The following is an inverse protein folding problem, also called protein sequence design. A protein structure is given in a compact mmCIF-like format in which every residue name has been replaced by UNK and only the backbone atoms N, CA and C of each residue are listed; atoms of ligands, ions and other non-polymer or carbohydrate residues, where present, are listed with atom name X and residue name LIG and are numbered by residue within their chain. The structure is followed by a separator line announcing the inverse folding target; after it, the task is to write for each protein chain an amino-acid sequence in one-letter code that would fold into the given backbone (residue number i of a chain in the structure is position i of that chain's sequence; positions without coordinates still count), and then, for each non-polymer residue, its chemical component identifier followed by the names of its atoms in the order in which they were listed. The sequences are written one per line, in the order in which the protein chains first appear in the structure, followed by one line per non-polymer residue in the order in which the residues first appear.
data_IF_350490990291
#
_entry.id   IF_350490990291
#
_cell.length_a   1.000
_cell.length_b   1.000
_cell.length_c   1.000
_cell.angle_alpha   90.00
_cell.angle_beta   90.00
_cell.angle_gamma   90.00
#
_symmetry.space_group_name_H-M   'P 1'
#
loop_
_entity.id
_entity.type
_entity.pdbx_description
1 polymer ?
#
# COMPACT_ATOMS: atom_id res chain seq x y z
N UNK A 1 39.81 34.73 25.24
CA UNK A 1 39.02 33.56 25.65
C UNK A 1 37.63 33.40 24.41
N UNK A 2 37.73 33.70 23.44
CA UNK A 2 36.80 33.97 22.36
C UNK A 2 36.30 33.00 21.00
N UNK A 3 38.45 32.88 21.02
CA UNK A 3 38.49 31.91 19.80
C UNK A 3 38.24 30.25 19.45
N UNK A 4 38.18 30.39 20.70
CA UNK A 4 38.00 28.70 20.85
C UNK A 4 36.45 28.21 21.12
N UNK A 5 36.02 29.20 21.18
CA UNK A 5 34.05 28.76 21.34
C UNK A 5 33.68 28.61 19.49
N UNK A 6 34.47 29.48 18.90
CA UNK A 6 34.26 29.42 17.79
C UNK A 6 34.87 28.14 16.85
N UNK A 7 35.37 27.55 17.06
CA UNK A 7 36.52 26.68 16.43
C UNK A 7 35.41 25.32 16.84
N UNK A 8 34.61 25.07 17.80
CA UNK A 8 33.81 24.41 18.84
C UNK A 8 32.59 24.42 17.98
N UNK A 9 32.54 25.52 18.03
CA UNK A 9 30.72 25.61 16.85
C UNK A 9 31.44 25.13 15.19
N UNK A 10 31.85 25.57 14.71
CA UNK A 10 32.64 25.04 13.28
C UNK A 10 32.86 23.62 13.43
N UNK A 11 33.23 23.30 14.46
CA UNK A 11 33.55 21.73 14.24
C UNK A 11 32.25 20.71 14.44
N UNK A 12 31.42 21.04 15.25
CA UNK A 12 29.96 20.38 15.72
C UNK A 12 28.89 21.00 14.22
N UNK A 13 29.28 21.76 13.74
CA UNK A 13 28.40 22.45 12.68
C UNK A 13 29.06 21.03 11.11
N UNK A 14 30.22 20.67 11.24
CA UNK A 14 31.06 20.10 10.02
C UNK A 14 30.32 18.13 10.82
N UNK A 15 30.65 17.93 12.23
CA UNK A 15 30.27 16.80 11.98
C UNK A 15 28.89 17.11 12.18
N UNK A 16 27.95 17.36 12.09
CA UNK A 16 26.20 16.88 11.58
C UNK A 16 26.15 17.12 10.44
N UNK A 17 26.66 18.17 9.63
CA UNK A 17 27.06 17.31 8.06
C UNK A 17 27.26 16.39 7.67
N UNK A 18 28.31 15.82 8.03
CA UNK A 18 28.89 14.29 7.93
C UNK A 18 27.79 13.38 8.60
N UNK A 19 27.51 13.62 9.56
CA UNK A 19 25.96 12.49 9.85
C UNK A 19 25.00 12.65 8.93
N UNK A 20 24.80 14.07 8.58
CA UNK A 20 23.36 14.22 7.17
C UNK A 20 23.46 13.61 6.26
N UNK A 21 25.41 13.38 5.90
CA UNK A 21 25.72 12.72 4.30
C UNK A 21 25.37 11.01 4.59
N UNK A 22 25.56 10.61 5.53
CA UNK A 22 25.49 8.86 6.06
C UNK A 22 24.23 8.52 6.20
N UNK A 23 23.43 8.91 6.06
CA UNK A 23 21.76 8.34 6.12
C UNK A 23 20.90 8.62 4.53
N UNK A 24 21.77 8.85 3.52
CA UNK A 24 21.75 9.26 2.12
C UNK A 24 22.01 7.69 0.65
N UNK A 25 22.51 7.10 1.74
CA UNK A 25 23.44 5.46 0.91
C UNK A 25 23.29 4.58 0.85
N UNK A 26 21.28 4.01 0.69
CA UNK A 26 21.28 2.41 0.91
C UNK A 26 20.06 2.13 0.07
N UNK A 27 20.38 2.62 -1.31
CA UNK A 27 19.55 1.82 -2.08
C UNK A 27 20.06 1.90 -3.94
N UNK A 28 21.30 1.33 -4.08
CA UNK A 28 21.34 1.36 -4.81
C UNK A 28 22.55 -0.08 -4.91
N UNK A 29 22.38 -1.43 -4.92
CA UNK A 29 22.91 -2.49 -5.71
C UNK A 29 21.82 -3.44 -6.01
N UNK A 30 21.66 -4.24 -7.06
CA UNK A 30 21.78 -5.42 -6.93
C UNK A 30 20.96 -5.35 -8.62
N UNK A 31 21.51 -4.71 -9.40
CA UNK A 31 21.11 -5.20 -10.97
C UNK A 31 23.19 -5.51 -11.66
N UNK A 32 23.07 -6.49 -11.74
CA UNK A 32 23.65 -6.94 -13.24
C UNK A 32 24.57 -8.35 -12.34
N UNK A 33 23.91 -9.50 -13.34
CA UNK A 33 24.40 -10.60 -13.57
C UNK A 33 24.14 -11.78 -12.56
N UNK A 34 23.34 -13.12 -13.26
CA UNK A 34 23.29 -14.44 -13.46
C UNK A 34 22.71 -14.57 -14.66
N UNK A 35 23.53 -13.96 -15.82
CA UNK A 35 23.38 -14.61 -17.13
C UNK A 35 23.13 -16.16 -17.05
N UNK A 36 22.45 -16.58 -17.37
CA UNK A 36 22.11 -18.21 -18.26
C UNK A 36 21.22 -18.08 -19.40
N UNK A 37 21.76 -18.24 -20.52
CA UNK A 37 21.51 -18.73 -21.59
C UNK A 37 21.12 -20.32 -21.34
N UNK A 38 20.30 -20.62 -22.12
CA UNK A 38 20.11 -21.87 -22.64
C UNK A 38 18.69 -22.64 -21.98
N UNK A 39 17.90 -22.33 -22.17
CA UNK A 39 16.24 -23.27 -23.27
C UNK A 39 15.90 -22.53 -24.41
N UNK A 40 16.90 -23.08 -25.43
CA UNK A 40 16.43 -24.10 -26.45
C UNK A 40 15.12 -24.06 -26.71
N UNK A 41 14.55 -23.69 -27.64
CA UNK A 41 13.93 -24.30 -29.09
C UNK A 41 12.54 -24.72 -29.01
N UNK A 42 11.61 -24.50 -29.25
CA UNK A 42 10.73 -25.32 -30.29
C UNK A 42 9.10 -25.65 -30.22
N UNK A 43 8.76 -25.00 -30.77
CA UNK A 43 7.65 -25.67 -31.64
C UNK A 43 6.66 -26.10 -30.31
N UNK A 44 4.64 -25.78 -31.05
CA UNK A 44 4.42 -25.15 -31.82
C UNK A 44 2.71 -25.18 -31.54
N UNK A 45 1.91 -24.14 -32.53
CA UNK A 45 0.48 -24.00 -32.00
C UNK A 45 -0.24 -25.54 -31.92
N UNK A 46 -0.74 -25.25 -30.98
CA UNK A 46 -2.53 -26.55 -30.98
C UNK A 46 -3.37 -25.44 -29.82
N UNK A 47 -4.29 -25.37 -31.21
CA UNK A 47 -5.56 -24.37 -30.67
C UNK A 47 -6.39 -25.64 -30.80
N UNK A 48 -7.14 -25.82 -29.35
CA UNK A 48 -8.36 -27.19 -29.75
C UNK A 48 -9.30 -26.31 -28.40
N UNK A 49 -10.42 -25.71 -28.56
CA UNK A 49 -11.63 -25.69 -27.77
C UNK A 49 -11.33 -26.83 -26.45
N UNK A 50 -11.34 -26.89 -25.16
CA UNK A 50 -11.95 -27.63 -24.07
C UNK A 50 -11.09 -27.00 -23.09
N UNK A 51 -12.64 -26.42 -22.09
CA UNK A 51 -12.32 -26.77 -20.85
C UNK A 51 -13.61 -25.90 -20.39
N UNK A 52 -14.72 -26.94 -19.48
CA UNK A 52 -14.12 -27.71 -18.50
C UNK A 52 -13.78 -26.97 -17.06
N UNK A 53 -14.98 -26.94 -16.33
CA UNK A 53 -14.94 -26.37 -14.93
C UNK A 53 -13.81 -26.63 -14.10
N UNK A 54 -12.60 -25.99 -13.96
CA UNK A 54 -11.17 -26.59 -13.32
C UNK A 54 -11.42 -26.37 -11.95
N UNK A 55 -10.70 -26.70 -10.98
CA UNK A 55 -10.80 -26.38 -9.34
C UNK A 55 -9.84 -25.76 -9.42
N UNK A 56 -9.99 -24.38 -8.93
CA UNK A 56 -9.16 -23.51 -8.28
C UNK A 56 -7.74 -24.05 -7.09
N UNK A 57 -6.65 -24.81 -8.42
CA UNK A 57 -5.50 -24.97 -7.63
C UNK A 57 -4.82 -23.52 -6.55
N UNK A 58 -4.41 -23.44 -5.33
CA UNK A 58 -3.48 -22.97 -4.83
C UNK A 58 -2.28 -22.58 -5.33
N UNK A 59 -2.20 -22.08 -6.60
CA UNK A 59 -1.04 -21.45 -7.25
C UNK A 59 -0.73 -19.99 -6.66
N UNK A 60 0.81 -19.81 -6.32
CA UNK A 60 1.03 -19.01 -5.36
C UNK A 60 0.84 -17.54 -6.85
N UNK A 61 0.00 -17.19 -7.01
CA UNK A 61 -0.25 -15.88 -8.02
C UNK A 61 0.90 -14.68 -7.10
N UNK A 62 1.40 -13.74 -8.02
CA UNK A 62 2.17 -12.16 -7.65
C UNK A 62 0.78 -11.78 -7.21
N UNK A 63 0.90 -11.16 -6.35
CA UNK A 63 -0.26 -10.02 -6.23
C UNK A 63 0.21 -9.02 -6.85
N UNK A 64 -0.99 -8.39 -7.51
CA UNK A 64 -1.37 -7.58 -8.40
C UNK A 64 -1.06 -6.10 -7.25
N UNK A 65 -0.59 -5.12 -7.38
CA UNK A 65 -0.61 -4.00 -6.52
C UNK A 65 -0.96 -2.83 -7.55
N UNK A 66 -2.65 -2.07 -6.93
CA UNK A 66 -3.07 -1.57 -7.46
C UNK A 66 -3.23 0.06 -6.71
N UNK A 67 -2.79 0.92 -7.70
CA UNK A 67 -3.29 2.43 -6.95
C UNK A 67 -5.01 2.47 -6.82
N UNK A 68 -5.43 3.05 -5.62
CA UNK A 68 -6.94 3.32 -5.91
C UNK A 68 -7.09 4.64 -5.18
N UNK A 69 -8.46 5.32 -5.40
CA UNK A 69 -8.74 6.36 -4.72
C UNK A 69 -10.11 6.05 -4.27
N UNK A 70 -10.46 7.04 -2.99
CA UNK A 70 -11.56 6.50 -2.50
C UNK A 70 -12.02 6.30 -1.01
N UNK A 71 -12.91 6.32 -0.64
CA UNK A 71 -13.30 6.52 1.21
C UNK A 71 -12.82 5.49 2.33
N UNK A 72 -12.30 5.68 3.13
CA UNK A 72 -11.50 4.55 3.97
C UNK A 72 -12.96 4.92 5.17
N UNK A 73 -13.61 3.88 5.90
CA UNK A 73 -14.18 4.54 7.29
C UNK A 73 -13.79 2.88 8.23
N UNK A 74 -13.34 3.48 8.98
CA UNK A 74 -13.07 2.38 10.24
C UNK A 74 -13.97 2.88 11.51
N UNK A 75 -14.36 1.38 12.21
CA UNK A 75 -14.65 1.65 13.52
C UNK A 75 -14.57 0.38 14.10
N UNK A 76 -15.68 -0.29 15.05
CA UNK A 76 -15.23 -1.33 15.73
C UNK A 76 -15.76 -2.32 15.24
N UNK A 77 -16.82 -2.34 13.98
CA UNK A 77 -17.34 -3.44 13.40
C UNK A 77 -17.06 -3.29 11.83
N UNK A 78 -16.53 -1.87 11.58
CA UNK A 78 -16.30 -1.97 10.13
C UNK A 78 -14.79 -1.50 9.96
N UNK A 79 -14.75 -1.93 8.85
CA UNK A 79 -13.06 -1.31 8.09
C UNK A 79 -13.45 -1.74 6.11
N UNK A 80 -13.96 -0.30 5.97
CA UNK A 80 -14.41 -0.15 4.45
C UNK A 80 -13.57 0.61 3.76
N UNK A 81 -13.68 0.22 2.66
CA UNK A 81 -12.72 1.34 1.28
C UNK A 81 -14.37 1.10 0.39
N UNK A 82 -14.31 2.36 0.14
CA UNK A 82 -15.32 2.63 -1.16
C UNK A 82 -14.55 3.11 -2.22
N UNK A 83 -13.68 2.51 -3.09
CA UNK A 83 -13.51 3.05 -3.71
C UNK A 83 -14.25 4.39 -5.10
N UNK A 84 -13.36 5.19 -5.52
CA UNK A 84 -14.59 6.20 -6.38
C UNK A 84 -14.69 5.53 -7.68
N UNK A 85 -16.30 6.08 -8.15
CA UNK A 85 -16.65 5.37 -9.60
C UNK A 85 -17.11 3.79 -9.41
N UNK A 86 -16.80 3.04 -8.06
CA UNK A 86 -17.57 2.04 -7.90
C UNK A 86 -18.51 2.05 -6.65
N UNK A 87 -19.74 1.54 -6.79
CA UNK A 87 -20.84 1.43 -5.98
C UNK A 87 -20.57 -0.01 -4.78
N UNK A 88 -19.46 -0.28 -4.78
CA UNK A 88 -19.20 -1.60 -4.05
C UNK A 88 -18.23 -1.23 -2.81
N UNK A 89 -18.54 -1.51 -1.59
CA UNK A 89 -18.04 -1.52 -0.57
C UNK A 89 -16.68 -2.87 -0.65
N UNK A 90 -15.48 -2.49 -0.35
CA UNK A 90 -14.22 -3.30 0.08
C UNK A 90 -13.90 -3.40 1.77
N UNK A 91 -14.07 -4.76 2.49
CA UNK A 91 -13.14 -4.75 3.42
C UNK A 91 -11.88 -4.85 3.44
N UNK A 92 -11.01 -3.71 4.05
CA UNK A 92 -9.70 -3.58 4.33
C UNK A 92 -8.65 -4.21 5.60
N UNK A 93 -7.91 -4.85 5.41
CA UNK A 93 -6.54 -5.13 6.42
C UNK A 93 -6.20 -4.34 6.69
N UNK A 94 -6.42 -2.94 7.47
CA UNK A 94 -5.76 -1.73 8.01
C UNK A 94 -4.59 -2.19 8.95
N UNK A 95 -3.36 -1.63 8.74
CA UNK A 95 -2.63 -2.17 10.00
C UNK A 95 -2.62 -1.01 10.80
N UNK A 96 -1.77 -0.63 11.63
CA UNK A 96 -1.41 0.17 12.67
C UNK A 96 -1.41 2.00 12.03
N UNK A 97 -0.45 1.64 10.36
CA UNK A 97 -0.05 2.94 9.91
C UNK A 97 -1.38 3.63 9.95
N UNK A 98 -1.72 2.71 8.47
CA UNK A 98 -3.40 3.44 8.82
C UNK A 98 -4.32 3.78 9.50
N UNK A 99 -4.73 2.70 10.20
CA UNK A 99 -5.45 3.14 11.33
C UNK A 99 -4.65 4.60 12.31
N UNK A 100 -3.86 5.06 12.25
CA UNK A 100 -3.02 6.24 12.92
C UNK A 100 -3.64 7.24 12.28
N UNK A 101 -3.45 7.02 11.06
CA UNK A 101 -4.00 8.12 9.88
C UNK A 101 -5.43 8.51 10.13
N UNK A 102 -6.21 7.69 9.63
CA UNK A 102 -7.30 7.19 10.30
C UNK A 102 -7.92 8.46 11.62
N UNK A 103 -7.67 7.41 12.56
CA UNK A 103 -7.86 7.89 14.15
C UNK A 103 -7.48 9.75 14.23
N UNK A 104 -6.45 9.79 13.56
CA UNK A 104 -6.18 11.04 13.92
C UNK A 104 -7.20 12.46 13.47
N UNK A 105 -6.98 11.83 11.93
CA UNK A 105 -7.91 13.11 10.65
C UNK A 105 -9.65 12.41 11.48
N UNK A 106 -9.69 11.55 12.49
CA UNK A 106 -11.44 11.61 12.73
C UNK A 106 -11.50 12.02 14.14
N UNK A 107 -10.57 12.71 15.17
CA UNK A 107 -10.71 12.45 16.36
C UNK A 107 -11.96 13.23 16.73
N UNK A 108 -12.44 14.35 16.87
CA UNK A 108 -13.14 15.29 17.28
C UNK A 108 -14.56 15.17 15.62
N UNK A 109 -14.37 14.02 15.24
CA UNK A 109 -15.74 13.76 14.28
C UNK A 109 -16.50 12.92 14.86
N UNK A 110 -18.14 12.96 14.10
CA UNK A 110 -18.45 11.66 14.25
C UNK A 110 -18.18 10.53 14.10
N UNK A 111 -18.61 9.36 14.75
CA UNK A 111 -18.35 7.87 14.45
C UNK A 111 -18.53 7.45 13.19
N UNK A 112 -17.53 6.78 12.76
CA UNK A 112 -17.30 6.65 11.03
C UNK A 112 -17.56 7.10 10.10
N UNK A 113 -17.18 8.57 10.39
CA UNK A 113 -16.51 9.72 9.71
C UNK A 113 -15.39 9.65 8.45
N UNK A 114 -15.54 9.07 7.37
CA UNK A 114 -15.16 8.83 5.76
C UNK A 114 -14.27 9.74 5.86
N UNK A 115 -12.92 9.41 5.77
CA UNK A 115 -11.75 9.88 4.95
C UNK A 115 -11.72 9.80 3.61
N UNK A 116 -11.07 10.82 3.10
CA UNK A 116 -10.64 10.45 1.52
C UNK A 116 -9.00 9.91 1.35
N UNK A 117 -8.90 9.36 0.88
CA UNK A 117 -7.58 8.53 0.48
C UNK A 117 -7.36 7.83 -0.77
N UNK A 118 -5.90 8.55 -1.35
CA UNK A 118 -5.55 7.09 -2.33
C UNK A 118 -4.67 6.31 -1.65
N UNK A 119 -4.11 4.99 -2.06
CA UNK A 119 -3.95 3.82 -1.39
C UNK A 119 -3.36 2.94 -2.55
N UNK A 120 -2.19 2.57 -1.65
CA UNK A 120 -1.84 0.81 -2.88
C UNK A 120 -2.62 -0.12 -2.22
N UNK A 121 -2.92 -1.02 -3.17
CA UNK A 121 -3.78 -2.06 -2.34
C UNK A 121 -3.32 -3.32 -3.33
N UNK A 122 -3.24 -4.74 -2.72
CA UNK A 122 -3.94 -5.91 -3.13
C UNK A 122 -4.72 -6.37 -2.69
N UNK A 123 -5.86 -7.13 -3.54
CA UNK A 123 -6.51 -8.12 -3.82
C UNK A 123 -6.43 -8.93 -2.94
N UNK A 124 -7.35 -9.76 -2.06
CA UNK A 124 -7.28 -10.92 -1.01
C UNK A 124 -8.29 -11.70 -1.81
N UNK A 125 -9.70 -11.21 -2.33
CA UNK A 125 -10.52 -12.19 -2.52
C UNK A 125 -11.41 -11.80 -1.48
N UNK A 126 -12.63 -12.78 -1.58
CA UNK A 126 -13.55 -12.51 -0.64
C UNK A 126 -13.31 -13.47 0.80
N UNK A 127 -13.70 -12.92 1.84
CA UNK A 127 -13.36 -13.60 2.84
C UNK A 127 -14.99 -14.75 3.27
N UNK A 128 -14.79 -15.80 3.86
CA UNK A 128 -15.83 -16.20 4.33
C UNK A 128 -16.56 -16.05 5.80
N UNK A 129 -15.66 -15.62 6.36
CA UNK A 129 -15.80 -15.05 8.07
C UNK A 129 -16.06 -13.95 8.65
N UNK A 130 -16.54 -13.52 9.37
CA UNK A 130 -16.41 -12.59 10.38
C UNK A 130 -17.49 -11.25 9.46
N UNK A 131 -17.11 -9.96 10.05
CA UNK A 131 -17.84 -8.72 9.32
C UNK A 131 -16.86 -8.92 7.24
N UNK A 132 -16.05 -9.26 7.32
CA UNK A 132 -15.65 -9.17 6.06
C UNK A 132 -16.43 -10.09 4.60
N UNK A 133 -16.83 -11.10 5.96
CA UNK A 133 -17.49 -11.76 4.51
C UNK A 133 -18.87 -10.94 3.98
N UNK A 134 -19.53 -9.44 4.43
CA UNK A 134 -20.83 -9.35 3.87
C UNK A 134 -19.90 -8.41 2.81
N UNK A 135 -18.54 -8.15 2.03
CA UNK A 135 -17.76 -7.65 1.20
C UNK A 135 -17.95 -8.43 0.48
N UNK A 136 -17.91 -7.29 -1.03
CA UNK A 136 -17.26 -8.29 -2.68
C UNK A 136 -16.12 -8.96 -2.71
N UNK A 137 -14.98 -8.31 -1.80
CA UNK A 137 -13.41 -8.63 -1.21
C UNK A 137 -13.06 -7.81 -0.52
N UNK A 138 -11.43 -8.52 -0.10
CA UNK A 138 -10.78 -8.13 1.08
C UNK A 138 -9.64 -7.27 0.08
N UNK A 139 -9.22 -6.42 0.80
CA UNK A 139 -8.02 -5.74 0.23
C UNK A 139 -6.76 -5.45 1.22
N UNK A 140 -5.88 -5.93 0.87
CA UNK A 140 -4.85 -5.37 2.01
C UNK A 140 -4.14 -3.88 1.30
N UNK A 141 -4.35 -3.02 2.70
CA UNK A 141 -3.07 -1.92 2.57
C UNK A 141 -1.94 -1.87 2.17
N UNK A 142 -1.12 -2.17 1.49
CA UNK A 142 0.11 -1.94 1.18
C UNK A 142 1.00 -0.46 1.65
N UNK A 143 0.19 0.35 1.18
CA UNK A 143 0.85 1.81 1.67
C UNK A 143 -0.20 3.12 1.50
N UNK A 144 -0.09 3.68 2.00
CA UNK A 144 -1.41 5.00 2.10
C UNK A 144 -0.24 6.19 1.14
N UNK A 145 -0.90 6.78 -0.11
CA UNK A 145 -0.12 7.80 -0.74
C UNK A 145 -1.03 9.20 -0.18
N UNK A 146 -1.98 9.14 -0.21
CA UNK A 146 -2.80 10.37 0.25
C UNK A 146 -3.93 10.11 1.45
N UNK A 147 -3.88 10.82 2.55
CA UNK A 147 -5.17 10.69 3.39
C UNK A 147 -5.35 12.33 3.53
N UNK A 148 -6.61 12.67 4.10
CA UNK A 148 -7.44 13.85 4.29
C UNK A 148 -8.61 14.04 4.49
N UNK A 149 -9.16 14.81 4.94
CA UNK A 149 -10.67 14.95 5.45
C UNK A 149 -11.19 14.79 4.19
N UNK A 150 -12.26 14.10 4.13
CA UNK A 150 -13.43 14.26 2.55
C UNK A 150 -14.04 15.03 2.56
N UNK A 151 -14.04 16.15 1.61
CA UNK A 151 -14.51 16.88 0.43
C UNK A 151 -15.88 16.62 -0.28
N UNK A 152 -16.66 17.47 -0.42
CA UNK A 152 -17.58 17.73 -1.67
C UNK A 152 -17.49 16.81 -2.87
N UNK A 153 -15.95 17.24 -3.39
CA UNK A 153 -15.62 17.32 -4.94
C UNK A 153 -15.18 16.07 -4.72
N UNK A 154 -14.81 15.04 -3.72
CA UNK A 154 -14.12 13.56 -3.82
C UNK A 154 -15.01 12.46 -4.07
N UNK A 155 -14.25 11.78 -5.74
CA UNK A 155 -15.09 10.72 -6.15
C UNK A 155 -16.40 11.10 -7.05
N UNK A 156 -16.45 12.52 -7.19
CA UNK A 156 -17.66 12.84 -7.75
C UNK A 156 -17.11 13.38 -9.52
#
# INVERSE_FOLDING_TARGET
MKLKCIFKLLLVLLVVNLVLISCKEKQKKIIENFSNEKIVAQNSAINTDTLVYAEKDHSKSGSTQIISKGRITLGHEVSAFSPCGDDNDFWIWADEEVKDVYYNLTKDKEPYTPIFVSIEIIDRGKSEDGFAAEYKSTYEVVKVLEARNISDMDCD
#
